data_IF_451390313367
#
_entry.id   IF_451390313367
#
_cell.length_a   1.000
_cell.length_b   1.000
_cell.length_c   1.000
_cell.angle_alpha   90.00
_cell.angle_beta   90.00
_cell.angle_gamma   90.00
#
_symmetry.space_group_name_H-M   'P 1'
#
loop_
_entity.id
_entity.type
_entity.pdbx_description
1 polymer ?
#
# COMPACT_ATOMS: atom_id res chain seq x y z
N UNK A 1 21.18 -1.81 -19.88
CA UNK A 1 20.97 -1.20 -18.56
C UNK A 1 21.21 0.35 -18.71
N UNK A 2 19.72 0.89 -18.76
CA UNK A 2 20.06 2.69 -18.92
C UNK A 2 19.05 3.56 -18.71
N UNK A 3 17.77 2.80 -18.24
CA UNK A 3 16.81 3.30 -17.02
C UNK A 3 16.26 3.86 -15.60
N UNK A 4 17.57 2.49 -15.21
CA UNK A 4 17.66 3.48 -13.28
C UNK A 4 18.62 4.27 -13.24
N UNK A 5 19.47 4.87 -14.65
CA UNK A 5 20.52 5.66 -13.67
C UNK A 5 19.68 6.95 -14.12
N UNK A 6 19.08 7.14 -15.21
CA UNK A 6 17.80 8.44 -15.18
C UNK A 6 17.25 8.59 -14.09
N UNK A 7 15.84 7.62 -13.90
CA UNK A 7 15.13 8.33 -12.45
C UNK A 7 15.89 8.47 -11.56
N UNK A 8 17.26 7.83 -11.00
CA UNK A 8 17.87 8.45 -9.93
C UNK A 8 18.42 9.60 -9.61
N UNK A 9 18.89 9.95 -10.97
CA UNK A 9 19.47 11.60 -11.19
C UNK A 9 17.81 12.59 -11.41
N UNK A 10 16.49 12.17 -11.59
CA UNK A 10 15.56 13.40 -11.49
C UNK A 10 14.81 12.75 -10.47
N UNK A 11 15.23 12.36 -9.41
CA UNK A 11 14.49 12.69 -7.76
C UNK A 11 15.70 13.00 -6.95
N UNK A 12 16.86 12.76 -7.26
CA UNK A 12 18.31 13.56 -6.74
C UNK A 12 17.79 15.69 -7.00
N UNK A 13 17.43 15.71 -8.08
CA UNK A 13 17.21 17.25 -8.54
C UNK A 13 15.98 17.76 -7.82
N UNK A 14 15.21 17.18 -6.92
CA UNK A 14 14.13 17.38 -6.20
C UNK A 14 13.97 17.40 -4.84
N UNK A 15 15.19 17.09 -4.55
CA UNK A 15 15.00 17.20 -2.34
C UNK A 15 14.36 15.95 -2.20
N UNK A 16 14.21 15.42 -2.93
CA UNK A 16 13.16 14.58 -2.39
C UNK A 16 14.00 13.16 -0.83
N UNK A 17 13.19 13.05 -0.19
CA UNK A 17 13.47 11.85 0.93
C UNK A 17 13.18 10.57 -0.19
N UNK A 18 14.06 10.04 0.02
CA UNK A 18 13.89 8.51 -0.69
C UNK A 18 14.19 7.82 0.35
N UNK A 19 12.71 6.50 0.98
CA UNK A 19 13.28 5.83 1.89
C UNK A 19 13.40 4.60 1.43
N UNK A 20 14.05 3.94 2.17
CA UNK A 20 14.50 2.42 1.88
C UNK A 20 13.23 1.41 2.23
N UNK A 21 12.29 0.75 1.33
CA UNK A 21 11.80 -0.51 1.41
C UNK A 21 12.22 -1.97 1.68
N UNK A 22 12.58 -2.63 2.30
CA UNK A 22 13.01 -4.16 2.17
C UNK A 22 12.37 -4.84 1.11
N UNK A 23 12.60 -5.69 0.48
CA UNK A 23 11.74 -6.61 -0.53
C UNK A 23 10.93 -7.28 0.54
N UNK A 24 10.14 -8.02 -0.22
CA UNK A 24 8.46 -8.30 0.13
C UNK A 24 7.77 -8.25 1.27
N UNK A 25 8.34 -6.24 1.73
CA UNK A 25 7.39 -6.01 2.70
C UNK A 25 6.85 -4.86 2.23
N UNK A 26 5.81 -5.35 2.11
CA UNK A 26 4.42 -4.42 1.30
C UNK A 26 3.70 -3.87 2.51
N UNK A 27 4.02 -4.11 3.61
CA UNK A 27 3.31 -4.18 4.89
C UNK A 27 3.56 -2.09 5.65
N UNK A 28 5.36 -2.17 4.98
CA UNK A 28 6.15 -1.17 4.99
C UNK A 28 5.55 0.02 4.36
N UNK A 29 4.94 -0.33 3.18
CA UNK A 29 4.31 0.45 1.81
C UNK A 29 3.03 0.85 2.33
N UNK A 30 2.69 2.37 2.95
CA UNK A 30 1.43 2.84 2.66
C UNK A 30 0.26 2.27 1.44
N UNK A 31 0.85 2.61 0.55
CA UNK A 31 -0.25 2.63 -0.99
C UNK A 31 -1.08 1.13 -0.60
N UNK A 32 -0.15 0.04 -0.30
CA UNK A 32 -1.18 -1.15 -0.11
C UNK A 32 -2.18 -0.56 0.49
N UNK A 33 -2.08 -0.43 1.54
CA UNK A 33 -3.55 -0.03 2.76
C UNK A 33 -4.68 0.98 1.75
N UNK A 34 -4.05 1.67 0.89
CA UNK A 34 -4.92 2.44 0.11
C UNK A 34 -5.40 1.61 -1.49
N UNK A 35 -4.66 0.42 -1.59
CA UNK A 35 -4.94 -0.49 -2.85
C UNK A 35 -6.42 -1.39 -1.88
N UNK A 36 -6.26 -1.13 -0.76
CA UNK A 36 -6.46 -2.84 0.18
C UNK A 36 -8.28 -1.95 0.40
N UNK A 37 -8.42 -0.26 0.62
CA UNK A 37 -9.56 0.24 0.39
C UNK A 37 -10.39 0.49 -0.69
N UNK A 38 -9.89 0.90 -1.56
CA UNK A 38 -10.12 0.15 -3.08
C UNK A 38 -10.76 -0.74 -3.62
N UNK A 39 -10.33 -1.50 -3.13
CA UNK A 39 -10.50 -3.34 -3.57
C UNK A 39 -11.79 -3.68 -2.48
N UNK A 40 -11.79 -2.79 -1.20
CA UNK A 40 -13.05 -3.02 -0.10
C UNK A 40 -13.97 -2.59 -0.63
N UNK A 41 -14.29 -1.35 -1.06
CA UNK A 41 -15.34 -0.22 -1.57
C UNK A 41 -15.79 -0.94 -3.39
N UNK A 42 -14.72 -1.12 -4.15
CA UNK A 42 -15.00 -2.00 -5.22
C UNK A 42 -15.90 -3.23 -5.52
N UNK A 43 -15.24 -4.19 -4.35
CA UNK A 43 -16.05 -5.70 -3.97
C UNK A 43 -16.89 -4.99 -3.54
N UNK A 44 -17.34 -4.29 -2.79
CA UNK A 44 -18.75 -4.12 -2.00
C UNK A 44 -19.91 -3.37 -3.30
N UNK A 45 -19.72 -2.71 -3.99
CA UNK A 45 -20.13 -1.72 -5.07
C UNK A 45 -20.44 -2.54 -6.16
N UNK A 46 -19.64 -3.53 -6.91
CA UNK A 46 -19.71 -4.30 -8.11
C UNK A 46 -20.03 -5.73 -8.08
N UNK A 47 -21.26 -5.92 -8.82
CA UNK A 47 -21.18 -7.56 -8.90
C UNK A 47 -21.06 -8.15 -10.27
N UNK A 48 -20.75 -7.22 -11.28
CA UNK A 48 -20.55 -7.53 -13.10
C UNK A 48 -19.27 -6.55 -13.06
N UNK A 49 -18.09 -7.03 -13.77
CA UNK A 49 -16.98 -5.74 -13.68
C UNK A 49 -17.27 -5.48 -15.48
N UNK A 50 -17.74 -4.38 -15.46
CA UNK A 50 -17.19 -3.86 -16.91
C UNK A 50 -16.42 -2.11 -16.84
N UNK A 51 -15.73 -2.32 -18.20
CA UNK A 51 -14.40 -1.59 -18.18
C UNK A 51 -14.58 -0.25 -17.66
N UNK A 52 -15.47 0.39 -18.60
CA UNK A 52 -16.07 1.81 -18.17
C UNK A 52 -16.66 2.40 -16.75
N UNK A 53 -17.20 0.87 -15.96
CA UNK A 53 -17.84 1.28 -14.64
C UNK A 53 -16.05 0.86 -13.73
N UNK A 54 -15.51 0.69 -14.32
CA UNK A 54 -14.06 0.62 -13.10
C UNK A 54 -13.67 1.96 -12.83
N UNK A 55 -13.26 2.83 -13.67
CA UNK A 55 -12.35 4.06 -13.42
C UNK A 55 -13.03 4.68 -12.65
N UNK A 56 -15.18 4.56 -13.24
CA UNK A 56 -15.85 5.91 -12.21
C UNK A 56 -15.89 5.02 -10.44
N UNK A 57 -15.92 4.06 -10.80
CA UNK A 57 -15.64 3.35 -9.24
C UNK A 57 -14.47 3.43 -8.72
N UNK A 58 -13.28 3.22 -9.01
CA UNK A 58 -12.04 3.94 -8.17
C UNK A 58 -11.84 5.44 -8.00
N UNK A 59 -12.21 5.87 -8.91
CA UNK A 59 -12.76 7.60 -8.54
C UNK A 59 -13.61 7.69 -7.57
N UNK A 60 -14.42 6.99 -7.77
CA UNK A 60 -15.61 7.03 -6.49
C UNK A 60 -14.90 6.41 -4.90
N UNK A 61 -14.42 5.24 -5.25
CA UNK A 61 -13.99 4.83 -3.79
C UNK A 61 -12.35 5.56 -3.75
N UNK A 62 -11.74 6.76 -4.12
CA UNK A 62 -11.21 7.39 -4.19
C UNK A 62 -11.47 8.86 -3.34
N UNK A 63 -12.52 9.25 -3.92
CA UNK A 63 -13.18 10.35 -2.83
C UNK A 63 -13.85 9.61 -1.21
N UNK A 64 -14.05 8.48 -0.98
CA UNK A 64 -14.03 8.53 0.37
C UNK A 64 -12.43 7.65 1.44
N UNK A 65 -11.63 8.48 0.41
CA UNK A 65 -10.39 8.26 1.25
C UNK A 65 -10.01 9.69 1.88
N UNK A 66 -9.78 9.62 3.48
CA UNK A 66 -9.90 11.01 4.17
C UNK A 66 -8.41 11.21 4.37
N UNK A 67 -8.07 12.65 4.66
CA UNK A 67 -6.73 12.91 5.77
C UNK A 67 -6.13 11.93 6.75
N UNK A 68 -7.46 11.47 7.35
CA UNK A 68 -7.04 10.41 8.47
C UNK A 68 -7.03 8.99 8.36
N UNK A 69 -7.53 8.37 7.08
CA UNK A 69 -7.05 7.32 6.78
C UNK A 69 -5.30 6.97 6.38
N UNK A 70 -5.07 8.49 5.56
CA UNK A 70 -4.06 8.34 5.17
C UNK A 70 -2.35 8.88 6.55
N UNK A 71 -3.48 9.58 7.87
CA UNK A 71 -2.20 9.39 8.79
C UNK A 71 -2.31 8.00 9.42
N UNK A 72 -3.47 7.21 9.41
CA UNK A 72 -3.63 6.05 9.83
C UNK A 72 -2.87 4.90 9.35
N UNK A 73 -2.55 4.95 8.21
CA UNK A 73 -1.88 4.08 7.44
C UNK A 73 -0.04 4.12 7.32
N UNK A 74 -0.10 5.71 7.72
CA UNK A 74 1.58 6.03 7.78
C UNK A 74 1.87 5.26 9.63
N UNK A 75 0.61 5.29 10.32
CA UNK A 75 1.47 5.62 11.26
C UNK A 75 1.32 3.84 11.45
N UNK A 76 0.41 2.68 10.92
CA UNK A 76 0.41 1.40 11.02
C UNK A 76 1.84 1.30 10.18
N UNK A 77 2.00 1.59 9.07
CA UNK A 77 3.29 1.41 8.29
C UNK A 77 4.29 1.21 9.63
N UNK A 78 4.58 2.53 10.23
CA UNK A 78 5.70 2.86 11.11
C UNK A 78 5.64 1.96 12.51
N UNK A 79 4.15 1.43 12.62
CA UNK A 79 4.32 0.56 14.12
C UNK A 79 4.43 -0.61 13.55
N UNK A 80 4.80 -1.40 12.32
CA UNK A 80 5.27 -2.18 11.83
C UNK A 80 6.57 -2.24 11.84
N UNK A 81 7.02 -1.13 10.90
CA UNK A 81 8.75 -1.33 11.19
C UNK A 81 9.25 -1.23 12.28
N UNK A 82 8.67 -0.69 13.98
CA UNK A 82 9.43 -0.48 15.29
C UNK A 82 9.53 -2.38 15.68
N UNK A 83 8.13 -3.00 15.26
CA UNK A 83 7.71 -4.17 15.79
C UNK A 83 8.76 -5.49 15.07
N UNK A 84 9.06 -5.04 14.01
CA UNK A 84 9.97 -5.72 13.34
C UNK A 84 11.23 -6.02 13.65
N UNK A 85 11.82 -4.45 13.83
CA UNK A 85 13.08 -4.14 14.60
C UNK A 85 13.46 -4.51 15.83
N UNK A 86 12.04 -4.98 16.68
CA UNK A 86 12.32 -5.73 18.33
C UNK A 86 12.11 -6.81 17.99
N UNK A 87 12.31 -7.94 16.60
CA UNK A 87 12.48 -9.43 16.69
C UNK A 87 11.56 -10.24 16.97
N UNK A 88 9.71 -9.70 17.62
CA UNK A 88 9.05 -10.34 17.43
C UNK A 88 9.06 -11.18 15.79
N UNK A 89 8.36 -12.47 16.25
CA UNK A 89 8.99 -13.47 14.89
C UNK A 89 7.13 -13.12 14.47
N UNK A 90 7.05 -12.69 13.01
CA UNK A 90 5.64 -11.81 12.59
C UNK A 90 4.95 -12.93 11.52
N UNK A 91 5.92 -14.09 11.79
CA UNK A 91 5.02 -14.65 10.46
C UNK A 91 4.34 -16.06 10.28
N UNK A 92 3.11 -16.00 10.75
CA UNK A 92 2.31 -17.04 11.18
C UNK A 92 1.51 -17.18 9.56
N UNK A 93 1.58 -17.93 8.79
CA UNK A 93 0.69 -18.24 7.43
C UNK A 93 -0.51 -18.74 7.64
N UNK A 94 -1.41 -17.83 7.69
CA UNK A 94 -2.79 -18.24 7.73
C UNK A 94 -3.63 -18.99 6.93
N UNK A 95 -3.65 -20.35 7.23
CA UNK A 95 -4.47 -20.87 6.13
C UNK A 95 -5.40 -20.82 5.93
N UNK A 96 -6.30 -20.23 6.57
CA UNK A 96 -7.78 -20.11 5.66
C UNK A 96 -7.80 -19.19 4.98
N UNK A 97 -7.31 -18.21 4.94
CA UNK A 97 -7.45 -16.79 4.69
C UNK A 97 -6.12 -16.67 3.36
N UNK A 98 -5.22 -17.36 3.00
CA UNK A 98 -4.00 -17.31 2.25
C UNK A 98 -2.95 -15.91 2.20
N UNK A 99 -3.32 -15.13 4.15
CA UNK A 99 -2.59 -14.41 3.89
C UNK A 99 -1.76 -14.57 5.17
N UNK A 100 -0.59 -13.63 5.28
CA UNK A 100 0.16 -13.53 6.11
C UNK A 100 -0.85 -12.98 7.56
N UNK A 101 -0.93 -13.44 8.21
CA UNK A 101 -1.57 -12.84 9.36
C UNK A 101 -0.72 -12.34 10.68
N UNK A 102 -0.73 -10.80 11.24
CA UNK A 102 -0.85 -10.94 12.45
C UNK A 102 -0.88 -11.10 13.37
#
# INVERSE_FOLDING_TARGET
MSGSLIRRKSVKSQDHQIFFIPPYSQQLNPIELQFSKWNSVIMSGMSIFDENTLFSTIYTASTQIFVTDYGGWIRESTRFASTALQRKSFYSWDILNEKWCI
#
